data_IF_002147141922
#
_entry.id   IF_002147141922
#
_cell.length_a   1.000
_cell.length_b   1.000
_cell.length_c   1.000
_cell.angle_alpha   90.00
_cell.angle_beta   90.00
_cell.angle_gamma   90.00
#
_symmetry.space_group_name_H-M   'P 1'
#
loop_
_entity.id
_entity.type
_entity.pdbx_description
1 polymer ?
#
# COMPACT_ATOMS: atom_id res chain seq x y z
N UNK A 1 4.64 -2.77 -16.09
CA UNK A 1 3.51 -2.26 -15.05
C UNK A 1 2.30 -2.95 -15.21
N UNK A 2 1.59 -3.41 -14.38
CA UNK A 2 0.05 -3.70 -14.41
C UNK A 2 -0.24 -2.72 -14.65
N UNK A 3 -1.35 -2.33 -15.00
CA UNK A 3 -2.77 -1.52 -14.90
C UNK A 3 -3.89 -2.20 -15.00
N UNK A 4 -4.08 -2.27 -13.66
CA UNK A 4 -6.00 -2.88 -13.19
C UNK A 4 -6.93 -1.71 -13.64
N UNK A 5 -7.87 -2.40 -14.40
CA UNK A 5 -9.03 -1.84 -14.79
C UNK A 5 -10.27 -1.75 -13.28
N UNK A 6 -10.15 -2.41 -12.89
CA UNK A 6 -10.91 -2.27 -11.23
C UNK A 6 -10.15 -1.96 -10.05
N UNK A 7 -10.96 -1.45 -9.29
CA UNK A 7 -10.29 -0.73 -7.90
C UNK A 7 -11.17 -1.19 -6.75
N UNK A 8 -10.26 -1.55 -5.78
CA UNK A 8 -10.74 -1.98 -4.61
C UNK A 8 -10.95 -1.17 -3.34
N UNK A 9 -9.94 -0.65 -3.07
CA UNK A 9 -9.71 0.01 -1.60
C UNK A 9 -11.10 0.74 -1.11
N UNK A 10 -12.17 1.39 -2.13
CA UNK A 10 -12.87 2.03 -1.28
C UNK A 10 -14.23 0.52 -0.65
N UNK A 11 -14.25 -0.49 -1.69
CA UNK A 11 -14.65 -1.75 -1.13
C UNK A 11 -14.58 -1.88 -0.18
N UNK A 12 -12.94 -2.21 0.33
CA UNK A 12 -12.61 -2.88 1.37
C UNK A 12 -12.42 -2.03 2.77
N UNK A 13 -12.82 -0.61 2.29
CA UNK A 13 -12.79 0.12 3.80
C UNK A 13 -14.90 0.47 3.70
N UNK A 14 -15.69 0.16 3.10
CA UNK A 14 -17.05 0.38 3.61
C UNK A 14 -17.20 -1.05 3.71
N UNK A 15 -16.52 -2.10 3.84
CA UNK A 15 -16.60 -3.44 4.45
C UNK A 15 -17.35 -3.11 6.09
N UNK A 16 -17.98 -3.59 6.29
CA UNK A 16 -18.35 -3.45 8.44
C UNK A 16 -16.84 -3.84 9.23
N UNK A 17 -16.32 -5.00 8.61
CA UNK A 17 -15.24 -5.57 9.35
C UNK A 17 -14.18 -4.27 9.03
N UNK A 18 -13.84 -3.21 8.40
CA UNK A 18 -12.80 -2.02 8.20
C UNK A 18 -13.48 -0.74 8.89
N UNK A 19 -14.16 -1.40 9.93
CA UNK A 19 -14.85 0.36 10.51
C UNK A 19 -13.19 0.75 11.11
N UNK A 20 -12.76 0.06 12.14
CA UNK A 20 -11.61 1.12 12.54
C UNK A 20 -10.55 1.59 11.73
N UNK A 21 -10.20 0.95 10.75
CA UNK A 21 -9.30 1.64 9.55
C UNK A 21 -9.91 3.08 8.91
N UNK A 22 -11.38 2.74 8.71
CA UNK A 22 -12.18 3.63 7.95
C UNK A 22 -12.44 4.52 8.78
N UNK A 23 -12.08 4.35 10.30
CA UNK A 23 -12.31 6.04 11.17
C UNK A 23 -10.89 6.34 11.69
N UNK A 24 -10.18 5.65 11.55
CA UNK A 24 -8.25 5.83 11.42
C UNK A 24 -8.23 7.01 10.07
N UNK A 25 -8.81 6.46 9.04
CA UNK A 25 -8.09 7.36 7.92
C UNK A 25 -9.28 8.99 7.63
N UNK A 26 -10.19 8.97 8.50
CA UNK A 26 -10.83 10.38 8.62
C UNK A 26 -9.64 11.44 9.93
N UNK A 27 -9.21 10.72 10.55
CA UNK A 27 -8.32 11.39 11.37
C UNK A 27 -6.88 11.41 10.65
N UNK A 28 -6.39 11.24 9.35
CA UNK A 28 -5.35 11.78 8.98
C UNK A 28 -5.50 13.05 8.36
N UNK A 29 -4.30 13.56 8.14
CA UNK A 29 -3.98 14.30 7.58
C UNK A 29 -4.36 14.31 5.69
N UNK A 30 -4.75 14.91 4.66
CA UNK A 30 -4.94 15.05 3.15
C UNK A 30 -3.61 13.94 2.62
N UNK A 31 -2.79 14.42 2.82
CA UNK A 31 -1.85 13.27 2.12
C UNK A 31 -1.43 12.13 2.92
N UNK A 32 -1.33 11.84 3.86
CA UNK A 32 -1.54 10.46 4.61
C UNK A 32 -2.77 9.47 3.90
N UNK A 33 -3.85 10.44 4.31
CA UNK A 33 -5.39 10.02 3.76
C UNK A 33 -5.17 8.93 2.36
N UNK A 34 -4.30 10.13 0.95
CA UNK A 34 -3.92 9.55 0.03
C UNK A 34 -2.98 8.34 -0.13
N UNK A 35 -2.33 8.31 1.15
CA UNK A 35 -1.00 7.17 1.77
C UNK A 35 -1.45 5.93 1.53
N UNK A 36 -2.73 5.72 2.46
CA UNK A 36 -3.56 4.96 3.30
C UNK A 36 -4.11 4.44 2.16
N UNK A 37 -5.08 4.81 1.35
CA UNK A 37 -5.82 4.25 0.63
C UNK A 37 -4.63 3.88 -0.80
N UNK A 38 -4.26 4.58 -1.51
CA UNK A 38 -3.07 3.87 -1.90
C UNK A 38 -2.44 2.13 -1.67
N UNK A 39 -2.23 2.81 -0.67
CA UNK A 39 -1.37 1.15 0.16
C UNK A 39 -2.23 0.46 0.61
N UNK A 40 -3.95 0.37 0.72
CA UNK A 40 -4.89 -0.36 0.40
C UNK A 40 -5.16 -1.13 -0.82
N UNK A 41 -5.08 -0.20 -1.88
CA UNK A 41 -5.11 -0.74 -3.25
C UNK A 41 -3.98 -1.43 -3.15
N UNK A 42 -2.78 -1.00 -3.41
CA UNK A 42 -1.48 -2.11 -4.06
C UNK A 42 -1.53 -3.18 -3.19
N UNK A 43 -2.10 -3.34 -2.07
CA UNK A 43 -2.20 -4.91 -1.57
C UNK A 43 -3.02 -5.60 -2.54
N UNK A 44 -4.05 -5.00 -2.58
CA UNK A 44 -5.67 -6.22 -2.81
C UNK A 44 -5.14 -6.02 -4.23
N UNK A 45 -4.79 -5.13 -4.93
CA UNK A 45 -4.27 -5.47 -6.23
C UNK A 45 -3.11 -6.63 -7.02
N UNK A 46 -1.79 -6.71 -5.78
CA UNK A 46 -0.95 -7.65 -5.55
C UNK A 46 -1.72 -9.25 -5.17
N UNK A 47 -2.12 -9.13 -4.38
CA UNK A 47 -3.08 -10.41 -4.24
C UNK A 47 -4.12 -11.06 -4.93
N UNK A 48 -4.66 -10.28 -5.97
CA UNK A 48 -5.26 -10.37 -6.83
C UNK A 48 -4.44 -10.45 -8.36
N UNK A 49 -3.55 -9.76 -8.46
CA UNK A 49 -2.65 -10.07 -9.39
C UNK A 49 -1.85 -11.56 -9.40
N UNK A 50 -1.45 -11.95 -8.15
CA UNK A 50 -0.61 -13.47 -7.83
C UNK A 50 -1.26 -14.13 -6.38
N UNK A 51 -2.51 -14.83 -7.09
CA UNK A 51 -2.83 -15.05 -5.36
C UNK A 51 -2.16 -16.43 -4.01
N UNK A 52 -1.00 -16.18 -4.80
CA UNK A 52 0.21 -16.77 -3.34
C UNK A 52 0.75 -15.68 -2.44
N UNK A 53 0.64 -14.59 -3.33
CA UNK A 53 0.90 -12.81 -1.93
C UNK A 53 -0.26 -12.93 -1.36
N UNK A 54 -0.36 -12.81 -0.26
CA UNK A 54 -1.19 -12.50 0.63
C UNK A 54 -0.78 -10.80 1.51
N UNK A 55 -0.28 -10.02 0.99
CA UNK A 55 0.05 -8.53 1.09
C UNK A 55 -0.58 -8.71 2.79
N UNK A 56 0.19 -8.50 4.16
CA UNK A 56 -0.30 -7.79 5.25
C UNK A 56 -0.11 -6.70 5.91
N UNK A 57 0.97 -5.94 5.25
CA UNK A 57 1.66 -4.89 5.08
C UNK A 57 2.29 -4.56 4.07
N UNK A 58 2.56 -2.71 4.36
CA UNK A 58 3.06 -2.18 3.13
C UNK A 58 3.77 -0.80 3.65
N UNK A 59 5.00 -0.45 2.97
CA UNK A 59 5.78 0.61 3.22
C UNK A 59 5.91 1.19 2.44
N UNK A 60 5.43 2.39 2.28
CA UNK A 60 5.41 3.19 0.79
C UNK A 60 6.60 4.04 0.37
N UNK A 61 7.30 4.04 1.19
CA UNK A 61 8.83 4.49 1.35
C UNK A 61 10.10 3.83 1.86
N UNK A 62 9.99 2.64 1.67
CA UNK A 62 10.95 1.82 2.47
C UNK A 62 12.11 1.90 1.32
N UNK A 63 12.74 2.32 0.33
CA UNK A 63 13.63 2.61 -0.32
C UNK A 63 14.08 3.97 -0.81
N UNK A 64 12.76 4.40 -1.13
CA UNK A 64 12.79 5.87 -1.94
C UNK A 64 11.55 6.74 -1.60
N UNK A 65 11.75 7.92 -1.17
CA UNK A 65 10.32 8.72 -0.76
C UNK A 65 9.54 8.76 -1.75
N UNK A 66 8.15 8.88 -1.18
CA UNK A 66 7.13 8.97 -1.82
C UNK A 66 7.06 10.38 -2.70
N UNK A 67 6.87 10.45 -4.10
CA UNK A 67 6.23 11.59 -4.65
C UNK A 67 4.70 11.86 -4.43
N UNK A 68 4.27 12.97 -3.51
CA UNK A 68 3.15 13.39 -3.52
C UNK A 68 2.60 14.64 -4.39
N UNK A 69 2.10 14.46 -5.27
CA UNK A 69 1.74 16.05 -6.28
C UNK A 69 0.02 15.93 -6.60
N UNK A 70 -0.66 16.97 -6.00
CA UNK A 70 -2.08 16.93 -5.66
C UNK A 70 -2.72 15.66 -5.09
N UNK A 71 -3.48 15.17 -5.98
CA UNK A 71 -4.00 13.58 -5.92
C UNK A 71 -3.07 12.73 -6.16
N UNK A 72 -2.45 12.64 -6.68
CA UNK A 72 -1.30 11.35 -7.33
C UNK A 72 -0.24 11.00 -6.25
N UNK A 73 -0.20 10.06 -6.02
CA UNK A 73 1.13 9.10 -5.54
C UNK A 73 2.14 8.74 -6.23
N UNK A 74 3.26 8.80 -6.38
CA UNK A 74 3.77 8.09 -6.97
C UNK A 74 5.43 7.27 -5.58
N UNK A 75 5.40 5.80 -5.76
CA UNK A 75 6.20 5.18 -4.57
C UNK A 75 7.30 4.17 -5.62
N UNK A 76 8.47 5.03 -5.69
CA UNK A 76 9.22 4.33 -6.76
C UNK A 76 10.11 3.13 -5.58
N UNK A 77 9.93 3.45 -4.28
CA UNK A 77 10.71 2.26 -3.43
C UNK A 77 9.93 1.74 -2.17
N UNK A 78 8.70 1.35 -2.77
CA UNK A 78 8.03 0.59 -1.67
C UNK A 78 8.37 -1.04 -1.43
N UNK A 79 7.84 -1.01 -0.35
CA UNK A 79 7.78 -2.21 0.45
C UNK A 79 6.18 -3.35 0.71
N UNK A 80 6.21 -4.01 0.11
CA UNK A 80 5.21 -4.97 0.89
C UNK A 80 5.62 -6.35 1.54
N UNK A 81 4.73 -6.53 2.39
CA UNK A 81 4.74 -8.15 3.17
C UNK A 81 4.09 -9.20 2.61
N UNK A 82 4.23 -10.09 3.04
CA UNK A 82 3.36 -11.75 2.30
C UNK A 82 4.00 -12.56 3.21
N UNK A 83 3.49 -13.27 3.68
CA UNK A 83 4.25 -14.63 4.54
C UNK A 83 5.43 -14.40 5.09
N UNK A 84 5.38 -13.34 6.02
CA UNK A 84 6.75 -12.69 6.68
C UNK A 84 7.75 -12.10 5.73
N UNK A 85 7.37 -12.12 4.24
CA UNK A 85 8.58 -11.88 3.76
C UNK A 85 8.43 -10.85 2.70
N UNK A 86 9.25 -9.77 2.56
CA UNK A 86 9.40 -8.65 1.89
C UNK A 86 9.97 -8.51 0.55
N UNK A 87 8.77 -7.88 -0.31
CA UNK A 87 8.91 -7.63 -1.72
C UNK A 87 8.87 -6.72 -2.03
N UNK A 88 9.65 -5.74 -3.17
CA UNK A 88 9.36 -5.18 -3.50
C UNK A 88 8.64 -4.05 -4.35
N UNK A 89 8.27 -3.24 -4.53
CA UNK A 89 6.97 -3.32 -5.07
C UNK A 89 7.19 -1.23 -5.30
N UNK A 90 6.29 -0.70 -7.16
CA UNK A 90 6.66 0.61 -7.21
C UNK A 90 5.30 0.59 -7.44
N UNK A 91 4.72 2.00 -7.64
CA UNK A 91 3.03 2.32 -8.05
C UNK A 91 3.11 3.27 -8.33
N UNK A 92 1.91 3.80 -8.80
CA UNK A 92 1.83 5.10 -9.08
C UNK A 92 0.09 5.11 -8.67
N UNK A 93 -0.65 5.77 -8.42
CA UNK A 93 -1.94 6.01 -7.51
C UNK A 93 -2.43 7.24 -7.63
N UNK A 94 -3.71 7.30 -8.24
CA UNK A 94 -4.43 8.62 -8.16
C UNK A 94 -5.72 8.22 -7.33
N UNK A 95 -6.04 9.58 -6.36
CA UNK A 95 -7.17 9.15 -5.76
C UNK A 95 -8.10 10.44 -6.14
N UNK A 96 -9.11 10.18 -5.68
CA UNK A 96 -10.41 11.16 -6.17
C UNK A 96 -10.46 12.47 -5.68
N UNK A 97 -11.01 13.37 -6.16
CA UNK A 97 -10.92 14.72 -5.30
C UNK A 97 -11.69 15.00 -3.85
N UNK A 98 -12.32 14.08 -3.49
CA UNK A 98 -13.09 13.60 -2.44
C UNK A 98 -12.19 12.80 -1.44
N UNK A 99 -11.26 12.30 -1.79
CA UNK A 99 -10.36 11.25 -1.39
C UNK A 99 -10.85 10.50 -0.27
N UNK A 100 -11.63 9.37 -1.18
CA UNK A 100 -12.53 8.67 -0.84
C UNK A 100 -12.08 7.30 -1.84
N UNK A 101 -11.92 7.37 -2.76
CA UNK A 101 -11.46 5.87 -3.66
C UNK A 101 -10.38 6.58 -4.66
N UNK A 102 -9.39 5.17 -4.91
CA UNK A 102 -8.65 5.46 -6.13
C UNK A 102 -9.70 5.33 -7.13
N UNK A 103 -8.80 6.42 -8.39
CA UNK A 103 -9.59 6.24 -9.91
C UNK A 103 -8.83 5.63 -10.93
N UNK A 104 -6.93 5.91 -10.58
CA UNK A 104 -6.20 5.07 -11.28
C UNK A 104 -5.17 4.72 -10.86
N UNK A 105 -4.67 3.42 -11.09
CA UNK A 105 -3.24 2.91 -10.42
C UNK A 105 -2.79 1.55 -11.45
N UNK A 106 -1.56 1.72 -11.31
CA UNK A 106 -0.15 1.23 -12.05
C UNK A 106 0.87 0.49 -10.94
N UNK A 107 0.99 -0.50 -11.28
CA UNK A 107 2.32 -1.48 -10.30
C UNK A 107 3.24 -2.57 -10.96
N UNK A 108 4.05 -2.66 -10.25
CA UNK A 108 5.03 -3.66 -10.42
C UNK A 108 5.73 -4.05 -8.99
N UNK A 109 5.43 -5.35 -8.60
CA UNK A 109 6.09 -6.51 -7.83
C UNK A 109 7.53 -6.69 -8.59
N UNK A 110 8.36 -6.08 -7.47
CA UNK A 110 10.10 -6.72 -7.79
C UNK A 110 10.33 -8.12 -7.10
N UNK A 111 11.71 -8.48 -6.91
CA UNK A 111 12.09 -8.91 -6.14
C UNK A 111 12.24 -9.29 -4.24
N UNK A 112 11.88 -10.37 -4.20
CA UNK A 112 12.15 -10.33 -2.16
C UNK A 112 13.11 -9.64 -1.97
N UNK A 113 13.19 -8.91 -0.62
CA UNK A 113 14.31 -8.49 -0.09
C UNK A 113 14.84 -9.40 0.97
N UNK A 114 15.67 -9.00 0.80
CA UNK A 114 16.49 -9.88 1.83
C UNK A 114 16.85 -9.86 3.11
N UNK A 115 16.47 -10.65 4.41
CA UNK A 115 16.22 -10.23 5.69
C UNK A 115 16.98 -9.19 6.16
N UNK A 116 18.65 -9.99 6.10
CA UNK A 116 19.69 -8.73 6.43
C UNK A 116 19.58 -7.14 5.71
N UNK A 117 18.61 -6.84 5.51
CA UNK A 117 18.21 -5.15 4.72
C UNK A 117 17.20 -4.97 5.27
N UNK A 118 16.14 -5.72 6.16
CA UNK A 118 15.09 -5.05 6.81
C UNK A 118 15.44 -3.98 7.56
N UNK A 119 16.52 -4.23 8.50
CA UNK A 119 16.55 -3.42 9.71
C UNK A 119 16.87 -2.07 9.35
N UNK A 120 17.91 -2.21 8.02
CA UNK A 120 18.33 -0.69 7.65
C UNK A 120 17.26 -0.09 7.00
N UNK A 121 16.27 -0.98 6.52
CA UNK A 121 14.74 -0.20 5.46
C UNK A 121 13.54 -0.01 6.29
N UNK A 122 13.74 -0.05 7.96
CA UNK A 122 13.05 0.06 8.59
C UNK A 122 11.50 -0.99 8.71
N UNK A 123 11.55 -2.25 8.01
CA UNK A 123 11.16 -3.03 7.54
C UNK A 123 10.91 -4.41 9.01
N UNK A 124 9.62 -4.26 9.61
CA UNK A 124 9.54 -4.62 10.50
C UNK A 124 9.66 -6.41 10.49
N UNK A 125 9.88 -7.35 11.20
CA UNK A 125 9.91 -8.77 11.13
C UNK A 125 8.69 -9.37 11.76
N UNK A 126 7.82 -8.83 12.37
CA UNK A 126 6.60 -9.30 12.60
C UNK A 126 5.45 -8.12 12.72
N UNK A 127 3.99 -8.56 13.14
CA UNK A 127 3.45 -7.63 13.30
C UNK A 127 3.03 -6.70 14.28
N UNK A 128 4.54 -6.27 14.76
CA UNK A 128 4.54 -5.34 15.84
C UNK A 128 3.21 -5.36 16.82
N UNK A 129 3.52 -6.66 17.85
CA UNK A 129 3.11 -6.59 18.91
C UNK A 129 3.83 -5.43 19.64
N UNK A 130 3.12 -3.87 19.98
CA UNK A 130 3.66 -3.04 20.81
C UNK A 130 3.78 -3.50 22.29
N UNK A 131 4.87 -4.19 22.97
CA UNK A 131 5.22 -4.66 24.15
C UNK A 131 4.71 -3.06 24.56
#
# INVERSE_FOLDING_TARGET
MVRPTQLFSAAILADPRSKQAREGMRQLATGERIVQLCNIEAMEQVHRWKAEFKPDFLVAYAMADTKLSGLTLQAEGGAFRSNRHWYNIKFKCEASPDIEKIVAFEFSVGEEIPESEWETRFLPADDGQAD
#
